data_IF_074826981983
#
_entry.id   IF_074826981983
#
_cell.length_a   1.000
_cell.length_b   1.000
_cell.length_c   1.000
_cell.angle_alpha   90.00
_cell.angle_beta   90.00
_cell.angle_gamma   90.00
#
_symmetry.space_group_name_H-M   'P 1'
#
loop_
_entity.id
_entity.type
_entity.pdbx_description
1 polymer ?
#
# COMPACT_ATOMS: atom_id res chain seq x y z
N UNK A 1 -48.20 22.56 -23.92
CA UNK A 1 -47.68 24.04 -23.65
C UNK A 1 -48.17 24.79 -22.03
N UNK A 2 -47.37 25.44 -21.56
CA UNK A 2 -47.72 26.15 -20.20
C UNK A 2 -48.17 25.03 -19.01
N UNK A 3 -47.67 25.10 -17.65
CA UNK A 3 -47.33 25.99 -16.70
C UNK A 3 -46.50 25.50 -15.57
N UNK A 4 -46.17 25.75 -14.61
CA UNK A 4 -45.23 27.02 -14.41
C UNK A 4 -44.16 26.69 -13.85
N UNK A 5 -42.63 27.48 -13.60
CA UNK A 5 -42.12 28.42 -13.23
C UNK A 5 -41.87 28.22 -11.49
N UNK A 6 -40.55 28.00 -11.16
CA UNK A 6 -39.72 28.66 -9.98
C UNK A 6 -38.22 28.27 -9.81
N UNK A 7 -37.21 29.44 -9.89
CA UNK A 7 -36.80 30.27 -8.89
C UNK A 7 -37.32 30.19 -7.53
N UNK A 8 -36.44 29.78 -6.57
CA UNK A 8 -34.62 30.60 -6.48
C UNK A 8 -34.42 29.52 -5.88
N UNK A 9 -33.00 29.48 -5.36
CA UNK A 9 -32.31 30.75 -4.60
C UNK A 9 -30.48 30.41 -5.09
N UNK A 10 -30.41 31.46 -4.86
CA UNK A 10 -28.80 31.68 -4.29
C UNK A 10 -27.37 32.23 -3.84
N UNK A 11 -26.48 31.09 -3.22
CA UNK A 11 -25.89 31.02 -2.22
C UNK A 11 -24.57 31.05 -2.45
N UNK A 12 -23.87 31.80 -3.75
CA UNK A 12 -22.40 31.84 -2.86
C UNK A 12 -22.11 32.72 -2.03
N UNK A 13 -21.25 32.07 -1.11
CA UNK A 13 -20.78 32.64 -0.16
C UNK A 13 -19.01 32.14 -0.04
N UNK A 14 -18.76 32.22 0.09
CA UNK A 14 -16.77 31.92 0.20
C UNK A 14 -16.53 32.02 1.27
N UNK A 15 -16.25 30.88 2.44
CA UNK A 15 -15.53 30.59 3.72
C UNK A 15 -14.25 29.67 3.37
N UNK A 16 -13.74 31.41 3.55
CA UNK A 16 -12.22 31.32 4.05
C UNK A 16 -11.19 30.23 3.94
N UNK A 17 -10.00 30.48 3.11
CA UNK A 17 -8.97 28.99 3.56
C UNK A 17 -8.39 29.38 4.96
N UNK A 18 -7.91 28.53 5.59
CA UNK A 18 -7.58 27.82 6.89
C UNK A 18 -7.18 26.40 7.09
N UNK A 19 -5.47 26.74 6.76
CA UNK A 19 -4.72 26.03 6.55
C UNK A 19 -4.43 25.32 8.34
N UNK A 20 -5.03 24.25 8.37
CA UNK A 20 -4.79 22.91 9.87
C UNK A 20 -4.51 21.99 8.86
N UNK A 21 -3.28 21.80 8.49
CA UNK A 21 -3.04 20.50 8.17
C UNK A 21 -3.50 19.32 9.76
N UNK A 22 -3.96 18.96 9.81
CA UNK A 22 -3.67 18.15 10.80
C UNK A 22 -3.35 17.03 11.57
N UNK A 23 -2.22 17.28 11.39
CA UNK A 23 -0.83 16.42 11.39
C UNK A 23 -0.97 15.88 12.97
N UNK A 24 -1.30 14.68 12.45
CA UNK A 24 -0.63 13.08 12.96
C UNK A 24 0.67 13.48 12.93
N UNK A 25 1.62 13.26 13.98
CA UNK A 25 2.96 13.24 13.98
C UNK A 25 3.28 12.14 12.88
N UNK A 26 3.86 12.78 11.78
CA UNK A 26 4.24 11.90 10.71
C UNK A 26 6.00 11.78 11.05
N UNK A 27 5.91 11.07 12.33
CA UNK A 27 7.70 10.85 12.41
C UNK A 27 7.17 9.14 12.82
N UNK A 28 8.35 8.90 12.22
CA UNK A 28 8.52 6.93 12.46
C UNK A 28 7.62 6.53 11.98
N UNK A 29 7.18 6.68 11.44
CA UNK A 29 6.86 5.58 9.57
C UNK A 29 7.92 5.97 8.30
N UNK A 30 8.66 4.35 8.46
CA UNK A 30 9.96 4.53 7.54
C UNK A 30 9.24 4.88 6.83
N UNK A 31 9.63 4.87 5.07
CA UNK A 31 9.39 5.78 3.67
C UNK A 31 8.84 3.88 3.72
N UNK A 32 8.01 3.63 2.28
CA UNK A 32 7.97 2.47 1.76
C UNK A 32 9.37 2.37 0.83
N UNK A 33 10.37 3.42 0.73
CA UNK A 33 11.06 2.64 -0.03
C UNK A 33 12.39 2.04 1.46
N UNK A 34 12.28 3.32 2.17
CA UNK A 34 13.27 2.40 3.75
C UNK A 34 12.89 1.21 4.19
N UNK A 35 11.36 0.80 4.18
CA UNK A 35 10.96 -0.52 4.79
C UNK A 35 11.74 -1.49 3.69
N UNK A 36 11.49 -1.32 2.07
CA UNK A 36 11.85 -2.47 1.33
C UNK A 36 13.24 -2.26 1.32
N UNK A 37 14.27 -1.20 1.60
CA UNK A 37 15.42 -1.71 1.84
C UNK A 37 15.80 -2.39 3.37
N UNK A 38 15.64 -1.75 4.44
CA UNK A 38 15.62 -2.57 5.57
C UNK A 38 15.12 -4.32 5.41
N UNK A 39 14.14 -4.57 4.63
CA UNK A 39 13.82 -6.11 4.32
C UNK A 39 14.87 -6.44 3.69
N UNK A 40 15.32 -6.03 2.42
CA UNK A 40 16.11 -6.45 1.58
C UNK A 40 17.30 -7.06 2.33
N UNK A 41 18.34 -6.10 3.47
CA UNK A 41 19.04 -5.74 3.96
C UNK A 41 19.22 -6.81 5.18
N UNK A 42 17.72 -7.09 5.45
CA UNK A 42 17.38 -7.89 7.14
C UNK A 42 17.00 -9.47 6.26
N UNK A 43 17.27 -9.86 5.06
CA UNK A 43 17.38 -11.20 4.16
C UNK A 43 18.11 -12.30 5.14
N UNK A 44 18.45 -12.54 6.31
CA UNK A 44 19.69 -13.46 6.71
C UNK A 44 18.72 -14.71 6.56
N UNK A 45 19.35 -15.70 5.29
CA UNK A 45 19.10 -16.98 5.19
C UNK A 45 18.92 -17.83 5.94
N UNK A 46 17.95 -18.61 5.55
CA UNK A 46 17.51 -19.68 6.14
C UNK A 46 16.88 -19.91 7.48
N UNK A 47 15.70 -19.56 7.81
CA UNK A 47 14.58 -19.52 8.59
C UNK A 47 14.82 -20.82 8.76
N UNK A 48 15.10 -21.74 10.01
CA UNK A 48 14.45 -23.35 9.85
C UNK A 48 12.89 -23.66 10.19
N UNK A 49 12.48 -24.61 8.94
CA UNK A 49 11.04 -24.55 9.13
C UNK A 49 10.03 -24.96 10.30
N UNK A 50 10.88 -25.26 11.24
CA UNK A 50 10.15 -25.39 12.77
C UNK A 50 10.32 -24.33 13.60
N UNK A 51 11.40 -23.42 12.72
CA UNK A 51 10.99 -21.54 13.61
C UNK A 51 10.21 -21.52 12.71
N UNK A 52 9.66 -21.32 11.84
CA UNK A 52 8.86 -20.77 11.10
C UNK A 52 7.51 -21.04 11.39
N UNK A 53 7.20 -21.73 11.60
CA UNK A 53 5.93 -22.53 12.25
C UNK A 53 5.66 -22.01 13.83
N UNK A 54 7.10 -22.08 14.36
CA UNK A 54 6.70 -20.88 16.02
C UNK A 54 6.45 -19.76 15.83
N UNK A 55 6.93 -18.75 14.77
CA UNK A 55 6.27 -17.69 14.67
C UNK A 55 5.28 -17.17 14.58
N UNK A 56 4.77 -16.10 15.48
CA UNK A 56 3.97 -15.16 15.89
C UNK A 56 3.36 -14.92 13.78
N UNK A 57 1.79 -15.04 13.78
CA UNK A 57 1.20 -14.63 12.50
C UNK A 57 1.85 -13.54 11.74
N UNK A 58 2.07 -12.64 12.34
CA UNK A 58 2.73 -11.19 12.08
C UNK A 58 4.00 -11.76 11.57
N UNK A 59 4.77 -11.50 12.48
CA UNK A 59 6.35 -12.28 11.53
C UNK A 59 6.23 -13.42 10.88
N UNK A 60 5.52 -14.27 10.64
CA UNK A 60 5.28 -15.12 9.91
C UNK A 60 5.88 -14.40 8.54
N UNK A 61 4.17 -13.73 8.22
CA UNK A 61 3.87 -12.70 6.84
C UNK A 61 5.02 -11.95 6.58
N UNK A 62 5.54 -10.72 7.78
CA UNK A 62 6.53 -9.94 7.36
C UNK A 62 8.02 -10.88 6.83
N UNK A 63 8.17 -11.84 7.14
CA UNK A 63 9.63 -12.68 7.05
C UNK A 63 8.87 -13.53 5.10
N UNK A 64 7.79 -13.74 5.25
CA UNK A 64 7.54 -14.84 3.97
C UNK A 64 6.66 -13.44 2.81
N UNK A 65 5.89 -13.10 2.86
CA UNK A 65 4.77 -12.89 1.57
C UNK A 65 5.02 -11.07 1.55
N UNK A 66 4.61 -10.55 2.58
CA UNK A 66 5.57 -9.13 2.83
C UNK A 66 6.21 -8.41 1.97
N UNK A 67 7.28 -8.83 1.91
CA UNK A 67 8.33 -7.92 1.16
C UNK A 67 8.50 -8.04 -0.18
N UNK A 68 7.77 -9.07 -0.99
CA UNK A 68 6.93 -9.29 -2.18
C UNK A 68 5.93 -9.02 -2.54
N UNK A 69 5.10 -8.97 -1.65
CA UNK A 69 3.67 -7.99 -1.86
C UNK A 69 4.07 -6.12 -1.72
N UNK A 70 4.88 -5.92 -1.15
CA UNK A 70 5.27 -4.46 -1.47
C UNK A 70 5.98 -4.32 -2.81
N UNK A 71 6.84 -4.75 -3.39
CA UNK A 71 7.62 -4.96 -4.21
C UNK A 71 6.67 -5.02 -5.66
N UNK A 72 5.57 -5.66 -5.15
CA UNK A 72 4.39 -6.21 -6.53
C UNK A 72 3.57 -4.72 -6.65
N UNK A 73 2.92 -4.48 -5.20
CA UNK A 73 1.98 -3.36 -5.23
C UNK A 73 2.71 -1.73 -5.39
N UNK A 74 4.38 -1.81 -5.44
CA UNK A 74 4.97 -0.62 -5.82
C UNK A 74 4.68 -0.41 -7.72
N UNK A 75 4.99 -1.77 -8.05
CA UNK A 75 5.02 -2.00 -9.31
C UNK A 75 3.59 -1.55 -9.94
N UNK A 76 2.28 -2.16 -9.49
CA UNK A 76 1.39 -2.06 -10.05
C UNK A 76 0.62 -0.75 -9.39
N UNK A 77 1.17 0.21 -8.97
CA UNK A 77 0.59 2.19 -8.22
C UNK A 77 1.47 2.65 -9.59
N UNK A 78 2.83 2.07 -10.31
CA UNK A 78 3.50 2.28 -11.17
C UNK A 78 2.85 2.29 -12.80
N UNK A 79 2.55 1.04 -13.09
CA UNK A 79 2.02 0.41 -14.55
C UNK A 79 0.72 0.71 -14.62
N UNK A 80 0.07 0.74 -13.34
CA UNK A 80 -1.81 1.31 -13.30
C UNK A 80 -2.42 0.08 -14.44
N UNK A 81 -2.40 -1.27 -14.24
CA UNK A 81 -2.51 -2.20 -15.29
C UNK A 81 -4.22 -2.10 -15.20
N UNK A 82 -4.72 -2.59 -16.26
CA UNK A 82 -6.51 -2.42 -16.30
C UNK A 82 -7.13 -3.95 -15.96
N UNK A 83 -6.22 -4.71 -15.28
CA UNK A 83 -6.40 -6.16 -14.28
C UNK A 83 -5.40 -6.07 -13.00
N UNK A 84 -5.81 -6.00 -11.96
CA UNK A 84 -4.30 -5.19 -10.93
C UNK A 84 -4.36 -7.00 -10.32
N UNK A 85 -5.26 -7.53 -10.30
CA UNK A 85 -5.10 -8.97 -9.20
C UNK A 85 -4.46 -10.05 -10.48
N UNK A 86 -4.37 -9.85 -11.88
CA UNK A 86 -3.87 -10.81 -12.51
C UNK A 86 -2.71 -10.57 -12.88
N UNK A 87 -2.26 -9.16 -12.61
CA UNK A 87 -1.07 -8.63 -12.94
C UNK A 87 -0.01 -8.90 -11.48
N UNK A 88 -0.38 -8.95 -10.03
CA UNK A 88 0.20 -9.09 -9.09
C UNK A 88 -0.19 -10.56 -8.78
N UNK A 89 -0.94 -11.27 -9.23
CA UNK A 89 -0.36 -12.66 -9.42
C UNK A 89 0.78 -12.85 -10.18
N UNK A 90 0.66 -12.73 -11.75
CA UNK A 90 1.60 -12.85 -12.55
C UNK A 90 3.16 -12.41 -11.93
N UNK A 91 3.03 -10.72 -11.30
CA UNK A 91 4.39 -10.25 -10.49
C UNK A 91 4.67 -11.36 -9.94
N UNK A 92 3.88 -11.83 -8.62
CA UNK A 92 4.26 -12.65 -8.04
C UNK A 92 4.90 -14.22 -8.38
N UNK A 93 4.39 -14.63 -9.66
CA UNK A 93 5.26 -16.30 -9.95
C UNK A 93 6.38 -16.06 -10.71
N UNK A 94 6.26 -14.19 -11.06
CA UNK A 94 7.75 -13.98 -11.98
C UNK A 94 9.06 -14.24 -10.58
N UNK A 95 8.41 -13.78 -9.42
CA UNK A 95 9.62 -12.91 -8.58
C UNK A 95 9.57 -13.80 -7.40
N UNK A 96 9.50 -15.43 -7.11
CA UNK A 96 9.11 -16.54 -6.49
C UNK A 96 10.60 -16.60 -6.01
N UNK A 97 11.82 -15.71 -6.61
CA UNK A 97 13.03 -16.21 -5.57
C UNK A 97 12.83 -15.32 -4.15
N UNK A 98 12.12 -14.22 -4.34
CA UNK A 98 12.01 -13.44 -3.42
C UNK A 98 11.26 -13.79 -2.38
N UNK A 99 10.74 -14.83 -2.18
CA UNK A 99 9.92 -15.46 -1.48
C UNK A 99 11.26 -16.46 -0.37
N UNK A 100 12.46 -16.30 -1.14
CA UNK A 100 13.20 -17.24 -0.21
C UNK A 100 14.17 -16.12 0.80
N UNK A 101 13.56 -16.02 1.65
CA UNK A 101 14.33 -15.38 3.15
C UNK A 101 14.98 -16.69 4.22
#
# INVERSE_FOLDING_TARGET
MERSKAESEVVEAEIIGGDVEKSLPIQLAPSLTDFVQLIMSTRKPDIDPVELQALSTRHYLEKTVVPVLILGLQSLVREKPPKPIEYLAAFLIKNRHLDRC
#
